data_IF_345771507738
#
_entry.id   IF_345771507738
#
_cell.length_a   1.000
_cell.length_b   1.000
_cell.length_c   1.000
_cell.angle_alpha   90.00
_cell.angle_beta   90.00
_cell.angle_gamma   90.00
#
_symmetry.space_group_name_H-M   'P 1'
#
loop_
_entity.id
_entity.type
_entity.pdbx_description
1 polymer ?
#
# COMPACT_ATOMS: atom_id res chain seq x y z
N UNK A 1 73.97 -0.91 1.32
CA UNK A 1 73.82 -2.54 1.56
C UNK A 1 72.54 -2.88 1.83
N UNK A 2 72.18 -3.81 0.68
CA UNK A 2 70.45 -4.45 0.85
C UNK A 2 69.33 -3.48 0.43
N UNK A 3 68.79 -3.16 -0.91
CA UNK A 3 68.46 -4.27 -1.80
C UNK A 3 66.99 -5.08 -1.87
N UNK A 4 66.10 -4.40 -2.47
CA UNK A 4 65.22 -5.04 -3.25
C UNK A 4 64.12 -6.05 -3.24
N UNK A 5 62.63 -6.17 -2.98
CA UNK A 5 61.77 -6.68 -3.71
C UNK A 5 60.40 -5.92 -3.88
N UNK A 6 60.12 -5.90 -4.97
CA UNK A 6 58.55 -6.32 -5.40
C UNK A 6 58.13 -7.58 -6.15
N UNK A 7 56.91 -7.71 -5.39
CA UNK A 7 56.28 -8.78 -6.01
C UNK A 7 55.05 -8.46 -7.13
N UNK A 8 54.95 -8.88 -7.75
CA UNK A 8 53.69 -8.47 -9.07
C UNK A 8 53.76 -10.64 -9.45
N UNK A 9 52.20 -9.87 -10.01
CA UNK A 9 51.34 -11.58 -10.65
C UNK A 9 50.48 -12.07 -9.79
N UNK A 10 49.17 -11.85 -9.89
CA UNK A 10 48.00 -12.36 -11.21
C UNK A 10 48.17 -14.00 -11.20
N UNK A 11 46.95 -13.80 -11.75
CA UNK A 11 46.71 -15.59 -11.68
C UNK A 11 45.37 -16.05 -10.56
N UNK A 12 44.61 -16.50 -11.15
CA UNK A 12 43.46 -16.99 -12.24
C UNK A 12 41.71 -16.81 -12.35
N UNK A 13 41.45 -16.38 -13.15
CA UNK A 13 40.83 -17.61 -13.92
C UNK A 13 39.16 -18.34 -13.31
N UNK A 14 38.28 -17.58 -13.60
CA UNK A 14 37.05 -18.11 -14.25
C UNK A 14 35.96 -19.24 -13.38
N UNK A 15 34.89 -18.71 -13.45
CA UNK A 15 33.31 -19.59 -13.56
C UNK A 15 32.40 -18.77 -14.17
N UNK A 16 31.89 -18.58 -15.29
CA UNK A 16 30.96 -18.35 -16.00
C UNK A 16 29.51 -19.50 -15.12
N UNK A 17 29.02 -19.02 -14.33
CA UNK A 17 28.00 -19.79 -14.62
C UNK A 17 26.66 -19.43 -15.60
N UNK A 18 26.84 -20.57 -16.89
CA UNK A 18 25.88 -20.72 -17.64
C UNK A 18 24.44 -20.44 -17.35
N UNK A 19 23.28 -19.85 -17.60
CA UNK A 19 22.58 -19.75 -17.70
C UNK A 19 21.49 -20.78 -18.15
N UNK A 20 20.51 -21.22 -17.36
CA UNK A 20 19.34 -21.95 -18.14
C UNK A 20 18.30 -21.66 -17.84
N UNK A 21 17.39 -20.93 -18.35
CA UNK A 21 16.11 -20.28 -18.95
C UNK A 21 15.30 -21.35 -19.61
N UNK A 22 14.26 -21.89 -18.03
CA UNK A 22 13.26 -22.36 -18.11
C UNK A 22 11.62 -21.37 -17.90
N UNK A 23 11.24 -21.90 -19.80
CA UNK A 23 10.31 -21.71 -20.26
C UNK A 23 9.06 -22.34 -19.67
N UNK A 24 8.47 -21.60 -18.81
CA UNK A 24 7.14 -21.98 -18.23
C UNK A 24 5.68 -20.80 -18.92
N UNK A 25 5.09 -22.55 -19.39
CA UNK A 25 3.74 -22.18 -20.66
C UNK A 25 2.86 -21.60 -19.72
N UNK A 26 2.46 -19.97 -20.27
CA UNK A 26 1.04 -19.24 -20.00
C UNK A 26 -0.32 -20.38 -19.69
N UNK A 27 -1.03 -19.75 -18.94
CA UNK A 27 -2.67 -20.45 -18.28
C UNK A 27 -3.45 -19.78 -19.38
N UNK A 28 -4.27 -20.79 -19.84
CA UNK A 28 -5.05 -20.62 -20.72
C UNK A 28 -6.38 -19.99 -20.01
N UNK A 29 -7.28 -19.02 -20.56
CA UNK A 29 -8.08 -18.41 -20.17
C UNK A 29 -9.90 -19.56 -20.58
N UNK A 30 -9.95 -19.81 -19.40
CA UNK A 30 -10.93 -20.46 -19.32
C UNK A 30 -12.47 -19.16 -18.80
N UNK A 31 -12.88 -19.17 -20.09
CA UNK A 31 -14.67 -18.09 -20.25
C UNK A 31 -15.38 -19.69 -19.61
N UNK A 32 -16.36 -18.85 -18.36
CA UNK A 32 -17.33 -19.44 -18.05
C UNK A 32 -18.40 -19.17 -18.68
N UNK A 33 -19.04 -20.35 -19.45
CA UNK A 33 -20.51 -20.32 -19.93
C UNK A 33 -20.99 -20.39 -19.41
N UNK A 34 -22.27 -19.21 -18.17
CA UNK A 34 -23.31 -19.72 -17.77
C UNK A 34 -24.44 -19.78 -18.51
N UNK A 35 -25.02 -21.17 -18.18
CA UNK A 35 -26.14 -21.19 -18.61
C UNK A 35 -27.20 -20.69 -18.05
N UNK A 36 -28.87 -21.11 -18.95
CA UNK A 36 -29.84 -20.06 -18.47
C UNK A 36 -30.97 -21.00 -17.73
N UNK A 37 -31.30 -20.46 -16.84
CA UNK A 37 -32.88 -21.06 -16.28
C UNK A 37 -32.60 -22.03 -14.73
N UNK A 38 -33.53 -21.72 -13.95
CA UNK A 38 -34.27 -22.11 -13.22
C UNK A 38 -35.43 -20.91 -12.59
N UNK A 39 -36.72 -20.87 -13.13
CA UNK A 39 -37.85 -20.24 -12.48
C UNK A 39 -38.74 -21.15 -11.19
N UNK A 40 -38.54 -20.46 -9.82
CA UNK A 40 -39.73 -21.22 -8.99
C UNK A 40 -40.59 -20.23 -7.97
N UNK A 41 -42.16 -20.14 -8.25
CA UNK A 41 -42.87 -19.15 -8.23
C UNK A 41 -43.52 -19.83 -7.03
N UNK A 42 -44.14 -19.01 -6.58
CA UNK A 42 -45.45 -18.68 -5.45
C UNK A 42 -45.21 -18.26 -3.98
N UNK A 43 -45.59 -17.63 -2.93
CA UNK A 43 -47.04 -16.59 -3.29
C UNK A 43 -47.63 -15.90 -2.36
N UNK A 44 -47.92 -14.45 -2.75
CA UNK A 44 -49.18 -13.63 -1.53
C UNK A 44 -48.58 -13.78 0.04
N UNK A 45 -48.35 -12.45 0.31
CA UNK A 45 -49.57 -11.29 0.13
C UNK A 45 -49.08 -10.04 0.49
N UNK A 46 -50.27 -9.03 0.25
CA UNK A 46 -50.20 -7.66 0.56
C UNK A 46 -49.70 -6.81 1.86
N UNK A 47 -49.28 -5.62 1.41
CA UNK A 47 -48.95 -4.72 2.31
C UNK A 47 -48.24 -3.43 1.93
N UNK A 48 -48.71 -2.24 0.97
CA UNK A 48 -48.79 -1.25 0.97
C UNK A 48 -46.81 -0.24 1.05
N UNK A 49 -46.60 -0.21 -0.04
CA UNK A 49 -46.41 1.49 -0.84
C UNK A 49 -45.10 1.96 0.27
N UNK A 50 -43.97 1.15 0.07
CA UNK A 50 -43.03 2.13 0.05
C UNK A 50 -41.71 1.24 -0.96
N UNK A 51 -41.03 1.54 -1.94
CA UNK A 51 -39.63 1.59 -1.81
C UNK A 51 -38.62 1.56 -1.16
N UNK A 52 -38.70 0.45 0.06
CA UNK A 52 -37.36 0.49 0.34
C UNK A 52 -36.39 0.28 -0.01
N UNK A 53 -35.13 1.62 -0.74
CA UNK A 53 -34.02 1.41 -1.49
C UNK A 53 -33.23 0.91 0.03
N UNK A 54 -33.16 -0.61 0.09
CA UNK A 54 -32.58 -1.16 1.04
C UNK A 54 -31.09 -0.75 0.21
N UNK A 55 -30.44 -0.47 0.44
CA UNK A 55 -28.93 0.35 0.20
C UNK A 55 -28.13 -0.93 0.80
N UNK A 56 -27.81 -2.05 -0.10
CA UNK A 56 -27.17 -3.26 0.53
C UNK A 56 -26.18 -2.70 0.44
N UNK A 57 -25.55 -1.89 1.22
CA UNK A 57 -23.80 -1.30 1.25
C UNK A 57 -23.19 -2.91 1.12
N UNK A 58 -22.23 -3.05 0.29
CA UNK A 58 -21.54 -4.19 0.04
C UNK A 58 -20.47 -4.43 1.55
N UNK A 59 -21.15 -5.06 2.53
CA UNK A 59 -20.40 -5.36 3.73
C UNK A 59 -19.23 -6.27 3.15
N UNK A 60 -18.21 -5.17 3.30
CA UNK A 60 -16.84 -5.94 3.01
C UNK A 60 -16.39 -6.70 3.74
N UNK A 61 -16.73 -8.56 3.55
CA UNK A 61 -16.31 -8.89 4.50
C UNK A 61 -15.18 -9.40 4.21
N UNK A 62 -14.10 -9.42 5.35
CA UNK A 62 -12.83 -9.79 5.03
C UNK A 62 -11.50 -9.31 4.55
N UNK A 63 -11.27 -8.28 5.62
CA UNK A 63 -9.92 -7.82 5.47
C UNK A 63 -9.38 -6.90 4.59
N UNK A 64 -9.89 -6.11 3.68
CA UNK A 64 -9.97 -4.78 3.26
C UNK A 64 -10.39 -3.27 3.56
N UNK A 65 -10.86 -3.20 4.65
CA UNK A 65 -11.55 -1.89 5.09
C UNK A 65 -10.95 -0.48 4.81
N UNK A 66 -9.74 -0.67 4.52
CA UNK A 66 -9.26 1.17 4.45
C UNK A 66 -9.02 1.59 2.71
N UNK A 67 -9.57 2.17 2.47
CA UNK A 67 -9.72 3.17 1.74
C UNK A 67 -8.22 4.17 0.84
N UNK A 68 -7.85 3.59 -0.43
CA UNK A 68 -6.17 4.41 -0.71
C UNK A 68 -7.27 5.71 -1.75
N UNK A 69 -6.46 6.74 -1.03
CA UNK A 69 -7.25 8.29 -1.90
C UNK A 69 -5.74 8.37 -2.65
N UNK A 70 -5.90 8.58 -4.47
CA UNK A 70 -5.01 9.05 -4.83
C UNK A 70 -5.01 10.34 -5.38
N UNK A 71 -4.18 11.21 -4.93
CA UNK A 71 -3.90 12.99 -5.29
C UNK A 71 -2.88 13.33 -6.24
N UNK A 72 -2.49 11.97 -6.64
CA UNK A 72 -0.87 12.27 -7.41
C UNK A 72 -1.34 12.25 -8.96
N UNK A 73 -0.47 13.29 -9.82
CA UNK A 73 -0.55 13.72 -11.45
C UNK A 73 0.46 13.23 -12.07
N UNK A 74 1.73 13.44 -11.28
CA UNK A 74 3.34 12.62 -12.59
C UNK A 74 3.44 11.08 -12.40
N UNK A 75 3.71 10.93 -13.52
CA UNK A 75 4.37 9.47 -13.74
C UNK A 75 5.04 9.37 -12.30
N UNK A 76 5.83 9.57 -11.22
CA UNK A 76 6.82 9.26 -10.06
C UNK A 76 5.73 9.52 -9.65
N UNK A 77 4.66 10.42 -8.96
CA UNK A 77 3.64 9.76 -7.95
C UNK A 77 2.77 9.02 -8.22
N UNK A 78 2.38 8.65 -9.44
CA UNK A 78 2.12 7.89 -9.61
C UNK A 78 2.13 5.95 -9.32
N UNK A 79 3.89 6.31 -9.74
CA UNK A 79 4.32 5.55 -9.46
C UNK A 79 4.72 5.18 -7.78
N UNK A 80 5.13 5.70 -7.13
CA UNK A 80 4.80 6.00 -5.85
C UNK A 80 3.41 5.40 -5.08
N UNK A 81 2.33 5.68 -5.43
CA UNK A 81 1.26 5.61 -5.16
C UNK A 81 0.75 3.71 -5.38
N UNK A 82 1.04 3.87 -6.23
CA UNK A 82 1.41 2.17 -7.42
C UNK A 82 2.01 1.17 -5.88
N UNK A 83 3.22 1.60 -5.40
CA UNK A 83 4.43 0.83 -4.58
C UNK A 83 3.93 1.20 -3.05
N UNK A 84 3.44 1.92 -2.86
CA UNK A 84 2.92 2.24 -1.60
C UNK A 84 1.98 1.57 -1.67
N UNK A 85 0.58 1.56 -2.14
CA UNK A 85 -0.40 0.86 -2.30
C UNK A 85 -0.62 -1.04 -1.73
N UNK A 86 0.35 -1.25 -2.60
CA UNK A 86 1.34 -2.75 -2.93
C UNK A 86 1.84 -3.14 -1.31
N UNK A 87 2.77 -2.39 -0.89
CA UNK A 87 3.87 -2.76 0.14
C UNK A 87 2.85 -2.13 1.52
N UNK A 88 1.96 -1.56 1.28
CA UNK A 88 1.06 -1.48 2.59
C UNK A 88 0.02 -2.79 2.87
N UNK A 89 0.09 -3.74 1.95
CA UNK A 89 -1.08 -4.52 2.50
C UNK A 89 0.11 -5.44 3.77
N UNK A 90 1.40 -5.14 3.37
CA UNK A 90 1.91 -6.53 4.52
C UNK A 90 2.00 -5.80 5.66
N UNK A 91 1.29 -4.49 5.80
CA UNK A 91 1.36 -4.18 6.94
C UNK A 91 -0.02 -4.71 7.59
N UNK A 92 -0.71 -5.23 9.08
CA UNK A 92 -1.75 -5.14 9.16
C UNK A 92 -2.35 -3.91 9.59
N UNK A 93 -1.58 -2.65 10.18
CA UNK A 93 -2.18 -1.61 10.91
C UNK A 93 -2.84 -0.98 9.56
N UNK A 94 -1.88 -0.84 8.80
CA UNK A 94 -2.51 0.18 7.25
C UNK A 94 -3.41 -0.58 6.30
N UNK A 95 -3.37 -1.63 6.55
CA UNK A 95 -4.25 -2.73 5.42
C UNK A 95 -5.76 -2.20 5.67
N UNK A 96 -5.77 -1.79 6.68
CA UNK A 96 -7.93 -1.44 7.39
C UNK A 96 -7.76 0.03 7.37
N UNK A 97 -6.33 0.84 7.29
CA UNK A 97 -6.85 2.70 7.45
C UNK A 97 -6.98 2.89 6.00
N UNK A 98 -7.96 4.45 6.04
CA UNK A 98 -8.12 5.17 5.30
C UNK A 98 -6.58 6.21 5.13
N UNK A 99 -6.39 6.51 3.77
CA UNK A 99 -5.41 7.13 3.32
C UNK A 99 -5.43 8.04 2.19
N UNK A 100 -4.72 9.14 2.19
CA UNK A 100 -4.85 10.01 0.79
C UNK A 100 -3.28 10.10 0.47
N UNK A 101 -2.94 9.91 -0.95
CA UNK A 101 -1.46 10.42 -1.03
C UNK A 101 -1.65 11.77 -1.93
N UNK A 102 -1.16 12.49 -1.58
CA UNK A 102 -1.26 13.74 -2.52
C UNK A 102 -0.03 14.16 -3.04
N UNK A 103 0.18 15.13 -3.75
CA UNK A 103 1.30 15.64 -4.94
C UNK A 103 1.49 17.10 -5.13
N UNK A 104 2.56 17.85 -5.04
CA UNK A 104 2.53 18.51 -5.78
C UNK A 104 4.27 18.64 -6.59
N UNK A 105 4.10 18.89 -7.79
CA UNK A 105 5.43 19.05 -8.69
C UNK A 105 5.69 20.02 -8.47
N UNK A 106 7.67 19.83 -8.76
CA UNK A 106 7.84 20.99 -9.31
C UNK A 106 9.54 20.47 -10.11
N UNK A 107 9.57 21.23 -10.77
CA UNK A 107 10.20 21.50 -12.02
C UNK A 107 11.66 21.23 -11.58
N UNK A 108 12.18 21.79 -10.91
CA UNK A 108 13.48 22.47 -9.63
C UNK A 108 14.41 21.23 -8.83
N UNK A 109 13.01 20.21 -7.95
CA UNK A 109 13.12 19.80 -7.19
C UNK A 109 12.63 18.08 -7.33
N UNK A 110 12.12 18.12 -8.12
CA UNK A 110 11.18 16.60 -7.76
C UNK A 110 9.54 17.20 -7.84
N UNK A 111 9.09 16.09 -7.01
CA UNK A 111 7.86 16.17 -6.80
C UNK A 111 7.33 15.94 -4.75
N UNK A 112 6.92 16.90 -4.36
CA UNK A 112 6.73 16.87 -3.30
C UNK A 112 5.50 15.81 -2.70
N UNK A 113 5.56 14.90 -2.42
CA UNK A 113 4.63 14.10 -1.69
C UNK A 113 4.16 14.07 -0.30
N UNK A 114 2.84 14.05 0.28
CA UNK A 114 2.95 13.96 1.69
C UNK A 114 1.19 12.62 1.77
N UNK A 115 1.52 12.25 2.70
CA UNK A 115 0.52 11.47 2.98
C UNK A 115 -0.54 11.79 4.55
N UNK A 116 -1.86 11.09 3.65
CA UNK A 116 -2.99 11.62 5.01
C UNK A 116 -3.53 10.96 5.57
N UNK A 117 -3.89 10.91 6.77
CA UNK A 117 -5.37 10.05 7.39
C UNK A 117 -6.19 11.29 7.96
N UNK A 118 -7.18 11.30 7.14
CA UNK A 118 -7.97 12.51 7.32
C UNK A 118 -7.72 13.97 7.42
N UNK A 119 -7.30 14.72 8.36
CA UNK A 119 -6.57 15.75 8.00
C UNK A 119 -5.37 15.73 8.60
N UNK A 120 -5.04 14.46 8.89
CA UNK A 120 -3.25 14.59 9.92
C UNK A 120 -1.95 13.97 9.21
N UNK A 121 -1.27 14.85 8.57
CA UNK A 121 -0.21 14.12 7.49
C UNK A 121 0.64 13.51 8.72
N UNK A 122 1.28 12.45 8.28
CA UNK A 122 1.64 11.27 8.72
C UNK A 122 3.06 10.84 8.28
N UNK A 123 3.41 11.33 6.74
CA UNK A 123 4.08 11.26 6.31
C UNK A 123 4.54 12.68 5.10
N UNK A 124 6.03 12.96 4.85
CA UNK A 124 6.60 14.07 3.89
C UNK A 124 7.17 13.66 3.18
N UNK A 125 8.17 14.08 2.06
CA UNK A 125 9.06 13.79 1.30
C UNK A 125 9.32 14.22 -0.26
N UNK A 126 10.25 14.58 -0.27
CA UNK A 126 10.64 14.88 -1.85
C UNK A 126 10.96 14.31 -3.03
N UNK A 127 10.20 13.62 -3.53
CA UNK A 127 11.07 12.35 -4.87
C UNK A 127 11.48 13.18 -5.92
N UNK A 128 12.75 12.24 -6.38
CA UNK A 128 13.74 13.11 -7.14
C UNK A 128 12.70 12.63 -8.29
N UNK A 129 13.43 13.38 -9.17
CA UNK A 129 12.91 13.06 -10.98
C UNK A 129 13.63 11.54 -11.36
N UNK A 130 14.11 11.05 -10.43
CA UNK A 130 14.67 9.65 -11.19
C UNK A 130 13.60 8.43 -10.35
N UNK A 131 13.18 7.71 -11.45
CA UNK A 131 11.99 6.55 -11.00
C UNK A 131 12.48 5.23 -9.93
N UNK A 132 13.93 5.63 -10.37
CA UNK A 132 14.57 3.87 -9.69
C UNK A 132 14.72 4.17 -8.12
N UNK A 133 14.76 5.69 -7.67
CA UNK A 133 14.74 5.58 -5.96
C UNK A 133 13.24 5.12 -5.57
N UNK A 134 11.90 5.41 -6.16
CA UNK A 134 10.64 5.35 -5.79
C UNK A 134 10.65 4.22 -4.83
N UNK A 135 10.72 3.18 -5.17
CA UNK A 135 10.52 1.77 -4.48
C UNK A 135 11.29 2.14 -2.89
N UNK A 136 12.09 2.67 -3.12
CA UNK A 136 13.17 3.00 -1.51
C UNK A 136 12.09 4.11 -0.42
N UNK A 137 11.52 5.04 -1.25
CA UNK A 137 10.64 6.48 -0.92
C UNK A 137 9.54 5.68 -0.03
N UNK A 138 8.78 4.49 -1.31
CA UNK A 138 7.28 4.34 -0.96
C UNK A 138 7.65 3.17 0.38
N UNK A 139 9.02 2.32 -0.13
CA UNK A 139 9.15 1.12 1.55
C UNK A 139 9.26 2.34 2.79
N UNK A 140 10.50 3.32 2.70
CA UNK A 140 10.33 4.26 4.09
C UNK A 140 9.20 5.00 4.76
N UNK A 141 8.19 5.17 3.02
CA UNK A 141 6.52 5.93 3.68
C UNK A 141 6.30 4.57 4.49
N UNK A 142 5.67 3.63 4.19
CA UNK A 142 5.33 2.75 4.80
C UNK A 142 5.85 2.11 6.42
N UNK A 143 7.03 2.04 6.63
CA UNK A 143 7.49 2.00 7.65
C UNK A 143 6.93 3.46 8.88
N UNK A 144 7.35 4.32 8.11
CA UNK A 144 7.06 5.70 8.82
C UNK A 144 5.37 5.74 8.98
N UNK A 145 4.76 5.86 8.04
CA UNK A 145 2.86 5.94 8.44
C UNK A 145 2.53 4.84 9.43
N UNK A 146 2.98 3.67 9.46
CA UNK A 146 2.67 2.96 10.03
C UNK A 146 3.55 2.86 11.35
N UNK A 147 4.19 3.56 12.22
CA UNK A 147 5.13 3.90 13.40
C UNK A 147 4.07 5.32 14.02
N UNK A 148 4.07 6.30 13.04
CA UNK A 148 3.28 7.56 13.45
C UNK A 148 1.74 7.25 13.34
N UNK A 149 0.79 6.18 12.76
CA UNK A 149 -0.39 5.98 12.94
C UNK A 149 -0.34 5.22 14.34
N UNK A 150 0.63 3.97 14.80
CA UNK A 150 0.40 3.30 15.65
C UNK A 150 0.51 4.37 16.96
N UNK A 151 1.50 4.99 16.56
CA UNK A 151 2.17 5.54 17.76
C UNK A 151 0.47 6.95 18.72
N UNK A 152 0.40 7.41 17.37
CA UNK A 152 -0.78 8.02 17.70
C UNK A 152 -2.40 7.50 18.12
N UNK A 153 -2.32 6.12 17.49
CA UNK A 153 -3.60 5.63 18.38
C UNK A 153 -3.65 5.06 19.87
N UNK A 154 -2.21 4.72 20.20
CA UNK A 154 -2.12 4.35 21.18
C UNK A 154 -1.48 6.24 22.62
N UNK A 155 -0.88 6.73 21.72
CA UNK A 155 -1.72 8.33 22.71
C UNK A 155 -2.99 8.89 22.70
N UNK A 156 -3.70 8.48 21.53
CA UNK A 156 -5.21 8.48 21.45
C UNK A 156 -6.02 7.76 22.67
N UNK A 157 -5.61 6.45 22.87
CA UNK A 157 -6.49 5.71 23.48
C UNK A 157 -6.02 5.81 25.12
N UNK A 158 -4.68 6.31 24.95
CA UNK A 158 -4.45 6.76 26.83
C UNK A 158 -5.02 7.89 27.05
N UNK A 159 -5.78 8.68 26.02
CA UNK A 159 -6.25 9.66 26.64
C UNK A 159 -7.96 10.31 26.76
N UNK A 160 -7.76 9.14 26.32
CA UNK A 160 -9.76 8.62 26.31
C UNK A 160 -9.82 7.56 27.35
N UNK A 161 -9.06 7.37 28.30
CA UNK A 161 -9.28 6.66 29.46
C UNK A 161 -10.11 7.03 30.69
N UNK A 162 -11.56 7.05 30.47
CA UNK A 162 -12.12 8.09 31.59
C UNK A 162 -11.87 7.37 33.27
N UNK A 163 -11.20 6.16 33.40
CA UNK A 163 -10.98 5.19 34.42
C UNK A 163 -9.53 6.50 35.34
N UNK A 164 -8.67 7.00 34.66
CA UNK A 164 -8.25 7.95 35.48
C UNK A 164 -8.55 9.14 36.38
N UNK A 165 -10.05 9.38 36.32
CA UNK A 165 -10.70 10.62 36.52
C UNK A 165 -10.90 10.76 38.12
N UNK A 166 -11.15 9.20 38.57
CA UNK A 166 -11.60 8.62 39.96
C UNK A 166 -10.64 8.36 41.37
N UNK A 167 -9.72 8.44 42.01
CA UNK A 167 -9.34 8.23 42.74
C UNK A 167 -8.61 9.95 43.14
N UNK A 168 -9.50 10.30 43.73
CA UNK A 168 -9.60 11.45 44.94
C UNK A 168 -10.38 11.62 45.90
N UNK A 169 -9.89 11.99 46.73
CA UNK A 169 -9.70 11.91 48.39
C UNK A 169 -10.93 12.47 49.07
#
# INVERSE_FOLDING_TARGET
MGMVSRHALAWGLTLCYMSTASAQTAPEVVRPKVSVASEHQGSDTQGEDGVAITQTHPTLSDGLSGVMIDRTMTMIGKTFFRQFSQQRLDSPVLRNTSLSIHERPSARWGSLIWITEGNTVLYEATLPPRLNDVDLYASSAVATVSDQFLRRKVLDALRNDPDMAGDEF
#
